data_IF_597217272844
#
_entry.id   IF_597217272844
#
_cell.length_a   1.000
_cell.length_b   1.000
_cell.length_c   1.000
_cell.angle_alpha   90.00
_cell.angle_beta   90.00
_cell.angle_gamma   90.00
#
_symmetry.space_group_name_H-M   'P 1'
#
loop_
_entity.id
_entity.type
_entity.pdbx_description
1 polymer ?
#
# COMPACT_ATOMS: atom_id res chain seq x y z
N UNK A 1 32.56 16.47 3.97
CA UNK A 1 33.62 17.08 3.72
C UNK A 1 34.36 17.02 2.50
N UNK A 2 33.47 17.34 1.15
CA UNK A 2 34.58 16.83 0.13
C UNK A 2 35.90 17.55 -0.13
N UNK A 3 36.85 17.21 -0.24
CA UNK A 3 37.65 17.91 -0.55
C UNK A 3 38.13 18.17 -2.15
N UNK A 4 38.52 19.20 -2.03
CA UNK A 4 38.43 19.93 -3.76
C UNK A 4 39.42 19.00 -4.15
N UNK A 5 39.34 18.65 -5.72
CA UNK A 5 40.51 18.68 -6.11
C UNK A 5 41.73 19.22 -6.40
N UNK A 6 43.18 19.14 -6.01
CA UNK A 6 43.70 19.89 -6.50
C UNK A 6 44.67 20.34 -7.80
N UNK A 7 44.44 21.64 -7.85
CA UNK A 7 44.76 22.27 -9.21
C UNK A 7 45.63 21.51 -9.90
N UNK A 8 45.95 21.38 -11.08
CA UNK A 8 46.68 20.97 -11.93
C UNK A 8 48.22 21.75 -11.59
N UNK A 9 48.03 23.04 -11.48
CA UNK A 9 49.71 23.94 -11.35
C UNK A 9 49.90 23.10 -9.85
N UNK A 10 49.55 23.04 -9.22
CA UNK A 10 49.83 22.58 -8.22
C UNK A 10 50.31 21.23 -7.73
N UNK A 11 49.95 20.46 -8.52
CA UNK A 11 50.31 19.13 -8.75
C UNK A 11 51.75 19.20 -9.77
N UNK A 12 51.21 19.79 -10.47
CA UNK A 12 52.67 19.52 -11.47
C UNK A 12 54.22 20.55 -10.42
N UNK A 13 53.49 21.41 -9.74
CA UNK A 13 54.81 21.80 -9.04
C UNK A 13 55.32 20.55 -7.79
N UNK A 14 54.60 19.31 -7.52
CA UNK A 14 55.14 18.31 -7.00
C UNK A 14 56.14 18.16 -7.50
N UNK A 15 57.33 17.36 -6.45
CA UNK A 15 58.18 16.48 -6.97
C UNK A 15 57.37 15.50 -8.28
N UNK A 16 58.94 15.91 -9.41
CA UNK A 16 58.43 14.72 -10.47
C UNK A 16 58.95 13.57 -10.17
N UNK A 17 59.58 13.00 -9.15
CA UNK A 17 59.82 11.45 -8.73
C UNK A 17 58.33 11.23 -7.94
N UNK A 18 57.68 11.77 -7.25
CA UNK A 18 56.58 11.67 -7.05
C UNK A 18 55.42 11.22 -7.85
N UNK A 19 55.44 12.14 -8.97
CA UNK A 19 54.45 12.03 -10.40
C UNK A 19 54.52 10.72 -10.87
N UNK A 20 55.61 10.77 -11.05
CA UNK A 20 56.27 9.28 -11.62
C UNK A 20 56.12 7.99 -11.03
N UNK A 21 56.21 7.81 -9.18
CA UNK A 21 55.71 6.53 -8.55
C UNK A 21 54.14 6.68 -8.33
N UNK A 22 53.68 7.95 -8.56
CA UNK A 22 51.95 7.96 -8.52
C UNK A 22 51.47 7.19 -10.06
N UNK A 23 52.23 7.35 -11.26
CA UNK A 23 52.11 7.13 -12.56
C UNK A 23 52.26 5.61 -12.95
N UNK A 24 53.30 5.19 -12.03
CA UNK A 24 54.30 3.58 -12.01
C UNK A 24 52.57 2.73 -11.39
N UNK A 25 52.42 2.94 -9.91
CA UNK A 25 51.24 2.56 -9.53
C UNK A 25 49.81 2.73 -10.21
N UNK A 26 49.54 3.51 -10.72
CA UNK A 26 48.72 3.47 -11.54
C UNK A 26 48.07 2.43 -12.76
N UNK A 27 49.79 2.20 -13.32
CA UNK A 27 49.76 1.28 -14.33
C UNK A 27 49.86 -0.11 -13.87
N UNK A 28 50.46 -0.40 -12.97
CA UNK A 28 50.26 -1.81 -11.78
C UNK A 28 48.76 -1.78 -11.76
N UNK A 29 48.35 -1.12 -11.38
CA UNK A 29 46.80 -0.86 -10.86
C UNK A 29 45.76 -1.38 -12.09
N UNK A 30 46.10 -0.70 -12.85
CA UNK A 30 45.20 -0.93 -14.73
C UNK A 30 45.64 -1.91 -15.11
N UNK A 31 47.02 -2.79 -15.02
CA UNK A 31 47.22 -3.88 -15.85
C UNK A 31 46.23 -5.12 -14.60
N UNK A 32 46.46 -5.23 -13.49
CA UNK A 32 46.00 -6.01 -12.68
C UNK A 32 44.23 -5.81 -12.74
N UNK A 33 43.25 -4.70 -13.04
CA UNK A 33 42.46 -4.62 -13.10
C UNK A 33 41.96 -5.06 -14.56
N UNK A 34 42.69 -4.88 -15.63
CA UNK A 34 42.94 -5.38 -16.92
C UNK A 34 42.74 -7.22 -16.90
N UNK A 35 44.19 -7.85 -15.97
CA UNK A 35 43.70 -9.12 -16.01
C UNK A 35 42.78 -9.69 -14.97
N UNK A 36 42.16 -9.02 -13.90
CA UNK A 36 41.17 -9.45 -13.30
C UNK A 36 39.22 -8.93 -14.11
N UNK A 37 39.44 -8.46 -14.56
CA UNK A 37 38.23 -8.10 -15.32
C UNK A 37 37.60 -9.50 -15.95
N UNK A 38 38.45 -10.04 -16.82
CA UNK A 38 37.23 -11.05 -17.26
C UNK A 38 36.66 -12.28 -16.34
N UNK A 39 37.63 -12.50 -15.05
CA UNK A 39 37.13 -12.96 -13.93
C UNK A 39 36.24 -12.60 -13.13
N UNK A 40 36.40 -11.32 -13.01
CA UNK A 40 34.87 -9.90 -11.75
C UNK A 40 34.00 -9.99 -13.27
N UNK A 41 34.12 -9.57 -14.42
CA UNK A 41 33.10 -9.26 -15.32
C UNK A 41 32.63 -9.71 -15.98
N UNK A 42 33.61 -10.60 -16.64
CA UNK A 42 33.08 -11.89 -17.54
C UNK A 42 31.74 -11.85 -17.95
N UNK A 43 31.15 -12.17 -17.10
CA UNK A 43 29.45 -12.36 -17.11
C UNK A 43 28.59 -10.89 -17.74
N UNK A 44 29.27 -9.91 -17.60
CA UNK A 44 28.52 -8.68 -18.46
C UNK A 44 28.94 -8.86 -19.92
N UNK A 45 29.67 -9.87 -20.56
CA UNK A 45 29.88 -9.92 -22.06
C UNK A 45 29.38 -11.17 -22.81
N UNK A 46 28.57 -11.68 -21.37
CA UNK A 46 27.78 -13.19 -22.21
C UNK A 46 26.62 -11.95 -22.11
N UNK A 47 26.15 -12.98 -23.51
CA UNK A 47 24.65 -12.64 -24.06
C UNK A 47 23.66 -12.94 -22.99
N UNK A 48 22.11 -12.35 -23.14
CA UNK A 48 21.22 -13.13 -22.26
C UNK A 48 20.84 -14.87 -23.07
N UNK A 49 21.24 -14.98 -24.36
CA UNK A 49 20.40 -16.29 -24.79
C UNK A 49 21.65 -17.12 -24.01
N UNK A 50 22.73 -17.01 -23.89
CA UNK A 50 24.01 -17.98 -23.28
C UNK A 50 23.71 -18.28 -21.88
N UNK A 51 23.01 -17.43 -21.17
CA UNK A 51 22.99 -17.28 -19.86
C UNK A 51 21.52 -18.71 -19.71
N UNK A 52 20.74 -17.89 -20.53
CA UNK A 52 19.57 -18.89 -20.66
C UNK A 52 19.76 -20.52 -21.05
N UNK A 53 20.84 -20.40 -22.09
CA UNK A 53 20.70 -21.96 -22.48
C UNK A 53 21.61 -22.70 -21.45
N UNK A 54 23.06 -22.15 -20.84
CA UNK A 54 23.58 -22.41 -19.99
C UNK A 54 23.62 -22.72 -18.50
N UNK A 55 22.25 -22.23 -18.21
CA UNK A 55 21.78 -22.72 -17.17
C UNK A 55 20.56 -23.89 -17.10
N UNK A 56 20.64 -24.46 -18.61
CA UNK A 56 20.44 -25.90 -18.95
C UNK A 56 21.07 -26.91 -18.32
N UNK A 57 22.29 -26.90 -17.66
CA UNK A 57 22.41 -27.70 -17.31
C UNK A 57 21.95 -28.38 -16.33
N UNK A 58 21.19 -30.20 -16.25
CA UNK A 58 19.97 -30.63 -15.99
C UNK A 58 19.98 -30.04 -14.53
N UNK A 59 18.80 -29.11 -13.58
CA UNK A 59 18.50 -29.32 -12.36
C UNK A 59 18.75 -30.72 -11.64
N UNK A 60 20.69 -30.85 -11.23
CA UNK A 60 20.12 -31.81 -9.86
C UNK A 60 19.33 -32.01 -8.98
N UNK A 61 18.29 -32.43 -9.09
CA UNK A 61 17.44 -32.30 -8.16
C UNK A 61 17.40 -31.33 -7.05
N UNK A 62 17.72 -30.72 -6.34
CA UNK A 62 18.24 -29.96 -5.13
C UNK A 62 17.52 -31.13 -4.57
N UNK A 63 18.62 -31.51 -3.33
CA UNK A 63 18.02 -32.25 -2.41
C UNK A 63 16.97 -31.63 -1.59
N UNK A 64 15.72 -32.14 -2.00
CA UNK A 64 14.53 -32.15 -0.73
C UNK A 64 14.54 -32.06 0.60
N UNK A 65 15.25 -31.18 0.49
CA UNK A 65 15.91 -30.24 2.34
C UNK A 65 13.92 -31.22 2.96
N UNK A 66 14.60 -31.85 3.56
CA UNK A 66 13.34 -32.64 4.43
C UNK A 66 12.60 -31.37 5.41
N UNK A 67 11.40 -30.84 5.35
CA UNK A 67 11.05 -29.91 6.42
C UNK A 67 10.87 -30.82 6.96
N UNK A 68 11.38 -30.29 8.44
CA UNK A 68 11.96 -30.89 9.52
C UNK A 68 9.87 -30.94 10.56
N UNK A 69 9.66 -31.93 11.08
CA UNK A 69 8.45 -32.40 11.31
C UNK A 69 7.62 -31.01 12.22
N UNK A 70 8.45 -30.11 13.21
CA UNK A 70 8.09 -28.91 14.04
C UNK A 70 7.60 -27.60 12.87
N UNK A 71 8.19 -27.81 11.61
CA UNK A 71 7.88 -26.81 10.80
C UNK A 71 7.02 -27.11 9.81
N UNK A 72 5.92 -28.57 10.07
CA UNK A 72 4.97 -29.27 9.34
C UNK A 72 3.73 -28.46 10.21
N UNK A 73 2.63 -27.20 9.25
CA UNK A 73 1.60 -26.96 9.72
C UNK A 73 0.80 -27.78 9.89
N UNK A 74 0.37 -28.30 11.01
CA UNK A 74 -0.51 -29.30 10.96
C UNK A 74 -2.56 -28.39 10.60
N UNK A 75 -3.16 -29.75 9.29
CA UNK A 75 -4.16 -29.03 9.65
C UNK A 75 -5.24 -28.98 10.30
N UNK A 76 -5.58 -27.37 10.51
CA UNK A 76 -6.54 -27.06 11.31
C UNK A 76 -7.94 -28.30 11.35
N UNK A 77 -8.18 -28.36 12.79
CA UNK A 77 -9.79 -29.17 13.28
C UNK A 77 -10.78 -28.87 11.96
N UNK A 78 -11.23 -29.87 10.94
CA UNK A 78 -12.45 -28.91 10.71
C UNK A 78 -13.62 -28.35 12.14
N UNK A 79 -13.86 -26.85 11.74
CA UNK A 79 -14.75 -26.49 12.74
C UNK A 79 -15.41 -26.66 12.39
N UNK A 80 -16.29 -27.34 10.98
CA UNK A 80 -17.66 -27.47 11.06
C UNK A 80 -18.14 -28.66 11.80
N UNK A 81 -17.42 -29.65 12.43
CA UNK A 81 -18.25 -30.55 13.09
C UNK A 81 -18.35 -30.04 14.60
N UNK A 82 -18.23 -29.00 14.68
CA UNK A 82 -18.26 -28.12 16.23
C UNK A 82 -18.79 -26.67 16.08
N UNK A 83 -18.96 -25.89 15.29
CA UNK A 83 -19.73 -25.03 14.71
C UNK A 83 -20.77 -25.43 13.67
N UNK A 84 -22.35 -25.47 14.36
CA UNK A 84 -23.13 -26.12 13.49
C UNK A 84 -23.50 -24.35 13.28
N UNK A 85 -24.16 -23.68 12.10
CA UNK A 85 -24.52 -22.36 11.40
C UNK A 85 -25.94 -22.65 11.50
N UNK A 86 -26.54 -22.37 12.44
CA UNK A 86 -27.79 -22.60 12.28
C UNK A 86 -28.27 -21.20 12.09
N UNK A 87 -29.78 -21.20 11.22
CA UNK A 87 -30.67 -19.66 10.10
C UNK A 87 -30.49 -18.90 11.68
N UNK A 88 -30.17 -17.77 11.32
CA UNK A 88 -30.54 -16.76 12.22
C UNK A 88 -32.22 -16.24 12.93
N UNK A 89 -32.33 -15.95 13.99
CA UNK A 89 -33.86 -15.88 14.44
C UNK A 89 -34.25 -14.98 13.58
N UNK A 90 -35.48 -14.83 13.49
CA UNK A 90 -36.55 -13.59 12.71
C UNK A 90 -36.42 -12.42 13.71
N UNK A 91 -35.96 -11.40 12.95
CA UNK A 91 -35.71 -9.92 13.58
C UNK A 91 -37.19 -10.31 13.99
N UNK A 92 -37.17 -9.55 15.95
CA UNK A 92 -37.98 -9.40 16.37
C UNK A 92 -38.91 -8.03 16.53
N UNK A 93 -40.20 -8.16 16.23
CA UNK A 93 -41.23 -7.34 15.87
C UNK A 93 -41.57 -6.79 17.59
N UNK A 94 -40.45 -6.11 17.71
CA UNK A 94 -40.35 -4.57 18.45
C UNK A 94 -41.33 -3.68 18.54
N UNK A 95 -42.49 -3.14 19.08
CA UNK A 95 -43.71 -2.48 19.64
C UNK A 95 -42.71 -1.69 19.45
N UNK A 96 -41.60 -1.28 20.36
CA UNK A 96 -40.89 -0.18 19.49
C UNK A 96 -39.58 0.18 18.08
N UNK A 97 -40.42 -0.77 16.91
CA UNK A 97 -39.77 -0.38 16.09
C UNK A 97 -40.03 0.79 15.10
N UNK A 98 -40.91 1.69 15.89
CA UNK A 98 -40.91 2.89 15.37
C UNK A 98 -41.88 3.45 17.01
N UNK A 99 -40.82 3.48 17.51
CA UNK A 99 -40.91 4.92 18.77
C UNK A 99 -40.90 6.38 18.14
N UNK A 100 -42.83 6.51 17.99
CA UNK A 100 -42.68 8.11 18.21
C UNK A 100 -43.75 8.45 17.20
N UNK A 101 -44.09 9.75 16.73
CA UNK A 101 -44.83 10.82 16.34
C UNK A 101 -44.42 9.91 14.13
N UNK A 102 -43.63 9.16 14.22
CA UNK A 102 -43.23 8.85 12.43
C UNK A 102 -44.44 7.33 12.69
N UNK A 103 -44.81 6.79 13.67
CA UNK A 103 -45.64 5.15 13.21
C UNK A 103 -46.44 5.73 12.27
N UNK A 104 -46.38 6.37 11.41
CA UNK A 104 -47.78 6.15 10.24
C UNK A 104 -49.07 5.05 10.24
N UNK A 105 -48.69 4.41 11.38
CA UNK A 105 -49.92 3.03 11.81
C UNK A 105 -51.34 3.66 12.10
N UNK A 106 -52.40 3.77 11.15
CA UNK A 106 -53.46 3.89 11.66
C UNK A 106 -53.74 3.89 12.83
N UNK A 107 -53.55 2.81 13.07
CA UNK A 107 -54.06 2.30 14.97
C UNK A 107 -53.58 3.12 15.93
N UNK A 108 -52.46 3.50 15.70
CA UNK A 108 -52.38 5.22 16.33
C UNK A 108 -52.97 5.92 16.63
N UNK A 109 -53.39 6.82 15.64
CA UNK A 109 -53.91 7.88 15.21
C UNK A 109 -53.61 8.80 15.53
N UNK A 110 -51.75 9.04 15.65
CA UNK A 110 -51.37 10.21 15.79
C UNK A 110 -51.22 11.45 15.07
N UNK A 111 -51.51 11.38 13.85
CA UNK A 111 -52.13 12.20 12.35
C UNK A 111 -53.38 13.10 12.81
N UNK A 112 -53.56 13.95 14.51
CA UNK A 112 -54.46 14.52 14.37
C UNK A 112 -55.08 15.47 13.78
N UNK A 113 -53.57 16.01 12.70
CA UNK A 113 -54.10 17.81 12.41
C UNK A 113 -53.16 17.39 10.74
N UNK A 114 -53.60 16.40 10.03
CA UNK A 114 -53.03 16.40 8.28
C UNK A 114 -53.55 17.64 7.38
N UNK A 115 -54.12 18.98 7.68
CA UNK A 115 -54.93 19.78 7.55
C UNK A 115 -53.09 20.92 7.33
N UNK A 116 -52.44 20.90 6.60
CA UNK A 116 -51.41 21.87 6.49
C UNK A 116 -52.22 22.71 5.84
N UNK A 117 -52.75 23.85 7.51
CA UNK A 117 -53.41 24.83 7.05
C UNK A 117 -51.84 26.01 6.20
N UNK A 118 -51.83 26.36 5.62
CA UNK A 118 -50.74 27.06 5.03
C UNK A 118 -50.76 28.46 6.06
N UNK A 119 -49.95 28.64 6.70
CA UNK A 119 -50.10 30.06 7.72
C UNK A 119 -50.29 31.20 7.05
N UNK A 120 -49.29 31.38 6.03
CA UNK A 120 -49.04 32.74 5.51
C UNK A 120 -50.19 33.47 5.24
N UNK A 121 -50.15 34.15 5.97
CA UNK A 121 -50.96 35.51 6.08
C UNK A 121 -52.37 34.82 7.14
N UNK A 122 -51.89 34.23 7.63
CA UNK A 122 -53.47 33.92 8.79
C UNK A 122 -53.28 34.94 10.06
N UNK A 123 -52.31 34.48 10.38
CA UNK A 123 -51.71 35.91 11.93
C UNK A 123 -51.81 37.22 11.34
N UNK A 124 -51.23 37.74 9.94
CA UNK A 124 -51.62 39.29 9.65
C UNK A 124 -53.10 39.57 9.53
N UNK A 125 -54.24 38.39 9.01
CA UNK A 125 -55.46 38.43 9.44
C UNK A 125 -55.98 38.59 10.70
N UNK A 126 -55.54 37.91 11.57
CA UNK A 126 -55.98 38.31 13.38
C UNK A 126 -55.47 39.37 13.81
N UNK A 127 -54.38 40.03 13.55
CA UNK A 127 -53.92 41.15 13.80
C UNK A 127 -54.41 42.16 13.32
N UNK A 128 -55.24 42.30 12.34
CA UNK A 128 -55.54 43.39 11.28
C UNK A 128 -54.87 44.27 10.68
N UNK A 129 -53.92 43.44 10.44
CA UNK A 129 -52.65 43.93 9.78
C UNK A 129 -52.61 45.39 8.21
N UNK A 130 -52.26 46.48 8.57
CA UNK A 130 -52.85 47.04 7.14
C UNK A 130 -52.19 46.26 5.69
N UNK A 131 -52.73 46.78 4.31
CA UNK A 131 -52.07 45.79 3.73
C UNK A 131 -51.04 46.09 3.13
N UNK A 132 -50.99 47.52 3.27
CA UNK A 132 -49.24 48.41 2.86
C UNK A 132 -47.82 47.35 3.63
N UNK A 133 -48.50 46.44 4.52
CA UNK A 133 -47.73 46.18 5.79
C UNK A 133 -47.27 44.54 5.21
N UNK A 134 -47.91 43.95 4.20
CA UNK A 134 -47.66 42.36 3.80
C UNK A 134 -47.15 42.67 2.25
N UNK A 135 -45.72 42.80 2.44
CA UNK A 135 -45.20 42.50 1.38
C UNK A 135 -44.40 41.32 1.22
#
# INVERSE_FOLDING_TARGET
MAQKPLSTTAAERMNLVAQDEIWKYRLKAESEARQNWPSKWGYLTTSMKELLEGDEEPHTPKPKVELPSHFRVHPVSPLDKYIKILPSPPVPKTTQGFIGWRSGLPLYCLEKYTEIRSCKGAYARDLRWPKQGVH
#
